data_IF_490236728294
#
_entry.id   IF_490236728294
#
_cell.length_a   1.000
_cell.length_b   1.000
_cell.length_c   1.000
_cell.angle_alpha   90.00
_cell.angle_beta   90.00
_cell.angle_gamma   90.00
#
_symmetry.space_group_name_H-M   'P 1'
#
loop_
_entity.id
_entity.type
_entity.pdbx_description
1 polymer ?
#
# COMPACT_ATOMS: atom_id res chain seq x y z
N UNK A 1 -28.85 28.60 -7.04
CA UNK A 1 -28.69 27.89 -5.60
C UNK A 1 -28.59 26.48 -6.01
N UNK A 2 -27.75 25.82 -6.21
CA UNK A 2 -27.62 24.41 -6.40
C UNK A 2 -28.85 24.13 -5.10
N UNK A 3 -29.86 23.37 -6.11
CA UNK A 3 -31.05 22.62 -5.15
C UNK A 3 -30.63 20.88 -5.32
N UNK A 4 -31.88 20.38 -4.52
CA UNK A 4 -31.80 18.91 -4.40
C UNK A 4 -32.33 18.13 -5.53
N UNK A 5 -32.58 18.92 -6.70
CA UNK A 5 -32.45 18.29 -7.81
C UNK A 5 -31.06 18.01 -9.20
N UNK A 6 -30.28 19.09 -8.53
CA UNK A 6 -29.03 18.93 -8.94
C UNK A 6 -28.46 17.19 -7.83
N UNK A 7 -28.61 16.43 -6.96
CA UNK A 7 -28.33 15.06 -7.02
C UNK A 7 -29.01 14.22 -7.52
N UNK A 8 -30.12 14.41 -8.35
CA UNK A 8 -30.44 12.98 -9.43
C UNK A 8 -29.61 13.01 -10.17
N UNK A 9 -28.90 14.14 -10.95
CA UNK A 9 -27.78 13.99 -12.36
C UNK A 9 -27.12 12.90 -11.59
N UNK A 10 -26.57 11.93 -12.41
CA UNK A 10 -25.96 10.22 -12.15
C UNK A 10 -24.36 11.51 -12.56
N UNK A 11 -23.70 11.51 -11.55
CA UNK A 11 -22.37 11.81 -11.21
C UNK A 11 -21.45 10.86 -12.31
N UNK A 12 -21.00 11.48 -13.72
CA UNK A 12 -19.86 10.20 -14.31
C UNK A 12 -19.37 9.54 -13.73
N UNK A 13 -20.19 8.34 -12.92
CA UNK A 13 -19.12 6.81 -12.99
C UNK A 13 -18.33 6.79 -13.83
N UNK A 14 -17.10 7.24 -14.12
CA UNK A 14 -16.22 7.38 -14.79
C UNK A 14 -14.90 7.24 -13.71
N UNK A 15 -14.96 5.90 -13.43
CA UNK A 15 -13.71 5.53 -12.51
C UNK A 15 -12.28 5.76 -12.81
N UNK A 16 -12.31 5.93 -14.28
CA UNK A 16 -11.06 4.85 -15.07
C UNK A 16 -9.77 6.02 -14.90
N UNK A 17 -10.25 7.05 -14.65
CA UNK A 17 -8.85 7.84 -13.97
C UNK A 17 -8.30 7.67 -12.65
N UNK A 18 -9.15 7.16 -11.55
CA UNK A 18 -8.36 6.73 -10.60
C UNK A 18 -8.17 5.27 -10.54
N UNK A 19 -9.01 4.42 -10.78
CA UNK A 19 -8.32 2.63 -11.49
C UNK A 19 -7.36 2.46 -12.64
N UNK A 20 -7.09 3.84 -13.57
CA UNK A 20 -5.84 3.84 -14.17
C UNK A 20 -4.50 4.12 -13.60
N UNK A 21 -4.99 5.25 -12.76
CA UNK A 21 -3.31 5.82 -11.55
C UNK A 21 -3.22 4.87 -10.69
N UNK A 22 -4.19 4.08 -10.34
CA UNK A 22 -3.56 2.51 -9.52
C UNK A 22 -2.85 1.52 -9.99
N UNK A 23 -3.66 1.26 -11.17
CA UNK A 23 -2.85 0.41 -11.63
C UNK A 23 -1.77 0.86 -12.53
N UNK A 24 -1.16 1.98 -13.06
CA UNK A 24 -0.05 2.30 -13.37
C UNK A 24 0.97 2.24 -12.17
N UNK A 25 0.96 2.93 -11.37
CA UNK A 25 1.28 3.01 -9.74
C UNK A 25 1.62 1.30 -9.47
N UNK A 26 1.00 0.19 -9.30
CA UNK A 26 1.18 -0.91 -9.56
C UNK A 26 1.86 -1.63 -9.99
N UNK A 27 2.18 -1.42 -11.38
CA UNK A 27 3.32 -1.43 -12.55
C UNK A 27 4.42 -0.88 -12.50
N UNK A 28 4.40 0.16 -12.00
CA UNK A 28 5.64 1.07 -11.47
C UNK A 28 6.57 -0.14 -10.21
N UNK A 29 5.89 0.00 -9.25
CA UNK A 29 6.62 -0.53 -8.35
C UNK A 29 6.86 -2.21 -8.55
N UNK A 30 5.71 -2.95 -9.39
CA UNK A 30 6.28 -4.18 -9.73
C UNK A 30 7.60 -3.53 -10.54
N UNK A 31 8.20 -2.98 -11.74
CA UNK A 31 8.98 -2.74 -12.54
C UNK A 31 10.00 -1.96 -11.72
N UNK A 32 10.13 -1.43 -10.53
CA UNK A 32 11.13 -0.89 -9.49
C UNK A 32 11.67 -2.16 -9.01
N UNK A 33 10.82 -2.68 -8.07
CA UNK A 33 11.03 -3.90 -7.09
C UNK A 33 10.46 -4.78 -7.63
N UNK A 34 10.33 -5.27 -8.22
CA UNK A 34 10.06 -6.87 -8.90
C UNK A 34 11.42 -7.44 -9.39
N UNK A 35 12.48 -7.33 -9.73
CA UNK A 35 13.70 -7.54 -9.79
C UNK A 35 14.63 -7.87 -8.93
N UNK A 36 15.70 -8.45 -9.01
CA UNK A 36 16.44 -9.22 -7.89
C UNK A 36 16.72 -8.11 -6.76
N UNK A 37 17.23 -7.32 -7.26
CA UNK A 37 17.82 -5.95 -6.19
C UNK A 37 16.64 -5.07 -5.54
N UNK A 38 15.54 -5.21 -6.08
CA UNK A 38 14.23 -4.85 -6.23
C UNK A 38 14.12 -5.50 -4.47
N UNK A 39 14.11 -6.75 -4.97
CA UNK A 39 13.66 -7.88 -3.88
C UNK A 39 14.55 -7.56 -2.83
N UNK A 40 15.91 -7.48 -3.00
CA UNK A 40 16.58 -7.45 -1.58
C UNK A 40 16.28 -5.71 -0.89
N UNK A 41 16.03 -4.94 -1.76
CA UNK A 41 15.35 -3.81 -1.06
C UNK A 41 14.25 -3.68 -0.24
N UNK A 42 13.26 -4.73 -0.84
CA UNK A 42 11.91 -5.17 0.24
C UNK A 42 12.55 -6.09 1.50
N UNK A 43 13.16 -6.85 1.36
CA UNK A 43 13.65 -7.82 2.54
C UNK A 43 14.27 -6.57 3.36
N UNK A 44 15.16 -5.99 3.23
CA UNK A 44 16.08 -5.12 4.36
C UNK A 44 14.88 -3.67 4.75
N UNK A 45 13.43 -3.62 3.57
CA UNK A 45 12.50 -2.84 4.57
C UNK A 45 11.41 -3.50 5.68
N UNK A 46 11.17 -4.99 5.10
CA UNK A 46 10.36 -5.33 5.88
C UNK A 46 11.44 -6.23 7.53
N UNK A 47 12.77 -6.17 7.38
CA UNK A 47 13.18 -6.23 8.61
C UNK A 47 13.65 -4.97 9.64
N UNK A 48 13.74 -3.69 8.95
CA UNK A 48 14.07 -2.50 9.42
C UNK A 48 12.58 -2.01 9.90
N UNK A 49 11.21 -2.10 9.07
CA UNK A 49 10.35 -1.39 9.36
C UNK A 49 9.38 -2.40 10.24
N UNK A 50 8.57 -3.59 9.61
CA UNK A 50 8.10 -4.08 9.72
C UNK A 50 8.47 -5.21 11.24
N UNK A 51 9.52 -5.92 11.23
CA UNK A 51 10.06 -7.00 11.66
C UNK A 51 10.71 -6.05 13.01
N UNK A 52 10.59 -4.66 13.39
CA UNK A 52 10.77 -4.07 14.71
C UNK A 52 10.11 -4.47 15.90
N UNK A 53 10.61 -4.98 16.90
CA UNK A 53 10.09 -5.11 18.46
C UNK A 53 9.55 -4.12 19.49
N UNK A 54 8.77 -3.49 19.13
CA UNK A 54 7.92 -2.45 19.68
C UNK A 54 7.55 -2.65 21.60
N UNK A 55 7.61 -3.57 21.67
CA UNK A 55 7.56 -3.95 23.15
C UNK A 55 8.12 -3.11 24.39
N UNK A 56 7.11 -2.79 25.26
CA UNK A 56 7.97 -1.95 25.88
C UNK A 56 8.88 -3.28 27.16
N UNK A 57 9.68 -2.70 27.74
CA UNK A 57 10.02 -3.49 28.33
C UNK A 57 9.85 -4.55 29.52
N UNK A 58 9.40 -5.43 29.60
CA UNK A 58 9.21 -7.18 30.29
C UNK A 58 7.45 -7.43 29.61
N UNK A 59 7.36 -7.07 28.49
CA UNK A 59 6.45 -7.20 27.60
C UNK A 59 6.54 -8.83 26.30
N UNK A 60 6.30 -9.80 25.82
CA UNK A 60 6.66 -10.46 25.25
C UNK A 60 6.43 -9.76 23.69
N UNK A 61 7.79 -10.25 22.88
CA UNK A 61 8.13 -9.61 21.44
C UNK A 61 6.82 -10.26 20.40
N UNK A 62 5.72 -11.21 20.86
CA UNK A 62 5.03 -11.54 19.86
C UNK A 62 3.97 -10.90 20.37
N UNK A 63 3.70 -9.40 21.08
CA UNK A 63 2.94 -8.67 20.67
C UNK A 63 2.97 -7.21 20.58
N UNK A 64 4.25 -7.36 19.82
CA UNK A 64 4.44 -5.96 19.49
C UNK A 64 5.13 -5.67 18.02
N UNK A 65 5.04 -5.77 17.26
CA UNK A 65 4.70 -5.55 15.81
C UNK A 65 4.24 -4.27 15.22
N UNK A 66 3.34 -3.65 16.26
CA UNK A 66 2.33 -2.67 15.87
C UNK A 66 3.13 -0.86 15.86
N UNK A 67 3.59 -0.46 14.97
CA UNK A 67 3.97 1.20 14.10
C UNK A 67 2.89 1.56 13.16
N UNK A 68 2.58 2.47 13.67
CA UNK A 68 1.38 2.56 12.69
C UNK A 68 2.21 4.25 11.12
N UNK A 69 1.63 4.05 10.14
CA UNK A 69 2.52 4.75 9.54
C UNK A 69 3.26 3.95 8.70
N UNK A 70 4.42 4.01 9.05
CA UNK A 70 6.00 3.03 8.40
C UNK A 70 5.40 1.74 7.87
N UNK A 71 4.69 1.10 8.77
CA UNK A 71 4.47 -0.23 8.59
C UNK A 71 3.09 -0.15 7.10
N UNK A 72 2.23 0.95 7.61
CA UNK A 72 1.43 0.92 6.33
C UNK A 72 1.76 1.30 5.17
N UNK A 73 3.30 2.00 4.93
CA UNK A 73 3.62 2.30 3.67
C UNK A 73 4.50 0.76 3.04
N UNK A 74 5.03 -0.09 4.13
CA UNK A 74 5.90 -0.87 3.31
C UNK A 74 4.75 -2.27 2.89
N UNK A 75 3.77 -2.38 3.52
CA UNK A 75 2.74 -3.09 3.76
C UNK A 75 1.95 -3.03 2.20
N UNK A 76 1.87 -1.32 1.88
CA UNK A 76 1.16 -0.93 0.58
C UNK A 76 1.60 -1.67 -0.42
N UNK A 77 3.72 -1.26 -0.24
CA UNK A 77 4.36 -1.62 -1.12
C UNK A 77 4.26 -3.29 -1.67
N UNK A 78 4.11 -4.10 -0.56
CA UNK A 78 4.03 -5.53 -1.03
C UNK A 78 2.72 -5.76 -1.51
N UNK A 79 1.60 -5.07 -0.98
CA UNK A 79 0.18 -5.63 -1.42
C UNK A 79 0.55 -4.77 -3.14
N UNK A 80 1.10 -3.68 -3.65
CA UNK A 80 0.89 -3.59 -5.16
C UNK A 80 1.79 -4.22 -5.37
N UNK A 81 3.04 -4.77 -5.30
CA UNK A 81 3.33 -5.80 -6.34
C UNK A 81 2.66 -7.20 -6.43
N UNK A 82 2.17 -7.83 -5.10
CA UNK A 82 1.10 -8.83 -5.55
C UNK A 82 0.07 -8.49 -6.96
N UNK A 83 -0.72 -7.62 -6.72
CA UNK A 83 -1.47 -6.64 -7.61
C UNK A 83 -1.44 -6.79 -8.75
N UNK A 84 -0.30 -6.04 -9.05
CA UNK A 84 0.50 -6.29 -10.33
C UNK A 84 0.73 -7.41 -10.89
N UNK A 85 1.53 -8.36 -10.49
CA UNK A 85 1.62 -9.81 -10.30
C UNK A 85 0.20 -10.68 -10.90
N UNK A 86 -0.85 -9.50 -10.92
CA UNK A 86 -2.48 -10.95 -10.66
C UNK A 86 -3.07 -10.10 -12.24
N UNK A 87 -2.57 -9.02 -12.25
CA UNK A 87 -3.27 -8.27 -13.40
C UNK A 87 -2.75 -9.12 -15.27
#
# INVERSE_FOLDING_TARGET
MAGWEDLENQLPLDVRDVSQAREDLDRLALRVLGNEDGQKLMAWLRQTVLEQPVALPGSDSSYAYYREGQNSMVRDLEARLIRARKM
#
